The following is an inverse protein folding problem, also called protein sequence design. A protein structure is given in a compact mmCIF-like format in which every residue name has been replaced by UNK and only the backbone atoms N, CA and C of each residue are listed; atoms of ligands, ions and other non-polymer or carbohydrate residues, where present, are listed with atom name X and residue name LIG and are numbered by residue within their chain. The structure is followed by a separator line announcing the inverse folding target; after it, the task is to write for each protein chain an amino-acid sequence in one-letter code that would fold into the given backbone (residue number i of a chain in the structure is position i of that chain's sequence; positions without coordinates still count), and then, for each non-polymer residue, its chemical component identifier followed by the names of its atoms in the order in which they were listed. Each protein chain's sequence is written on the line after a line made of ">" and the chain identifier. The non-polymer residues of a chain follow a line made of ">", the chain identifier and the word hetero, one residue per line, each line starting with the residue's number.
data_IF_379423604743
#
_entry.id   IF_379423604743
#
_cell.length_a   1.000
_cell.length_b   1.000
_cell.length_c   1.000
_cell.angle_alpha   90.00
_cell.angle_beta   90.00
_cell.angle_gamma   90.00
#
_symmetry.space_group_name_H-M   'P 1'
#
loop_
_entity.id
_entity.type
_entity.pdbx_description
1 polymer ?
#
# COMPACT_ATOMS: atom_id res chain seq x y z
N UNK A 1 1.79 -7.69 -2.01
CA UNK A 1 1.78 -6.23 -1.89
C UNK A 1 1.89 -6.14 0.05
N UNK A 2 1.37 -6.46 0.59
CA UNK A 2 1.50 -5.86 2.33
C UNK A 2 2.65 -6.88 2.85
N UNK A 3 2.47 -8.01 2.66
CA UNK A 3 3.87 -8.90 3.63
C UNK A 3 5.17 -9.00 2.73
N UNK A 4 5.12 -8.14 1.21
CA UNK A 4 6.47 -7.92 0.18
C UNK A 4 6.82 -6.66 1.08
N UNK A 5 6.35 -5.44 1.14
CA UNK A 5 6.65 -4.25 1.87
C UNK A 5 7.17 -4.24 3.48
N UNK A 6 6.35 -5.40 4.03
CA UNK A 6 6.42 -5.82 5.71
C UNK A 6 8.13 -6.28 5.59
N UNK A 7 8.18 -7.31 4.72
CA UNK A 7 9.51 -8.26 4.48
C UNK A 7 10.78 -7.13 4.43
N UNK A 8 10.51 -6.27 3.53
CA UNK A 8 11.27 -4.94 2.82
C UNK A 8 11.64 -4.02 4.03
N UNK A 9 10.87 -3.44 5.29
CA UNK A 9 10.96 -2.82 6.36
C UNK A 9 11.89 -3.26 7.53
N UNK A 10 11.36 -5.19 7.46
CA UNK A 10 12.20 -5.87 8.42
C UNK A 10 13.59 -6.10 8.38
N UNK A 11 14.05 -6.35 6.89
CA UNK A 11 15.35 -6.19 6.11
C UNK A 11 16.23 -5.21 6.39
N UNK A 12 15.38 -4.13 5.98
CA UNK A 12 16.36 -2.68 5.88
C UNK A 12 16.18 -2.37 7.76
N UNK A 13 15.34 -2.36 8.41
CA UNK A 13 15.75 -1.90 10.05
C UNK A 13 16.45 -3.06 10.59
N UNK A 14 16.32 -4.33 10.28
CA UNK A 14 17.43 -5.44 10.60
C UNK A 14 18.67 -4.67 10.31
N UNK A 15 19.13 -4.18 9.38
CA UNK A 15 20.41 -3.60 8.49
C UNK A 15 20.63 -2.64 9.40
N UNK A 16 20.12 -1.53 10.26
CA UNK A 16 20.05 -0.62 10.99
C UNK A 16 20.31 -0.77 12.39
N UNK A 17 19.40 -1.82 12.84
CA UNK A 17 19.47 -1.75 14.34
C UNK A 17 19.46 -2.60 15.13
N UNK A 18 19.54 -3.58 13.98
CA UNK A 18 20.37 -4.95 14.69
C UNK A 18 19.09 -5.78 14.71
N UNK A 19 19.80 -6.97 15.35
CA UNK A 19 18.52 -7.89 16.35
C UNK A 19 18.46 -7.13 16.94
N UNK A 20 17.86 -6.15 17.24
CA UNK A 20 16.64 -5.84 18.41
C UNK A 20 15.93 -5.45 17.42
N UNK A 21 16.17 -5.24 16.61
CA UNK A 21 14.63 -4.75 15.58
C UNK A 21 13.79 -6.40 15.52
N UNK A 22 14.49 -7.22 14.72
CA UNK A 22 13.97 -8.51 14.73
C UNK A 22 13.23 -9.19 16.50
N UNK A 23 14.05 -8.94 17.55
CA UNK A 23 12.98 -9.19 18.36
C UNK A 23 12.02 -8.59 18.92
N UNK A 24 12.23 -7.82 18.38
CA UNK A 24 10.83 -6.61 18.65
C UNK A 24 9.86 -6.66 17.90
N UNK A 25 10.21 -7.49 16.50
CA UNK A 25 8.79 -8.13 15.38
C UNK A 25 8.77 -9.44 16.29
N UNK A 26 9.51 -9.97 16.49
CA UNK A 26 9.34 -12.13 16.42
C UNK A 26 8.41 -12.25 17.40
N UNK A 27 8.64 -11.26 18.64
CA UNK A 27 7.88 -10.99 19.84
C UNK A 27 6.43 -11.39 19.29
N UNK A 28 6.12 -10.92 18.35
CA UNK A 28 4.22 -11.33 18.09
C UNK A 28 4.40 -11.83 16.77
N UNK A 29 4.77 -12.11 16.19
CA UNK A 29 4.87 -12.42 14.46
C UNK A 29 3.62 -12.99 13.91
N UNK A 30 3.04 -13.31 14.79
CA UNK A 30 1.94 -14.03 13.93
C UNK A 30 0.88 -13.06 13.74
N UNK A 31 1.02 -11.75 14.66
CA UNK A 31 -0.23 -10.43 14.56
C UNK A 31 0.69 -9.61 13.65
N UNK A 32 1.93 -9.65 13.59
CA UNK A 32 2.41 -8.94 12.74
C UNK A 32 1.86 -9.36 11.37
N UNK A 33 2.52 -10.31 10.86
CA UNK A 33 2.44 -10.88 9.42
C UNK A 33 0.61 -10.92 9.09
N UNK A 34 -0.25 -11.07 10.26
CA UNK A 34 -1.86 -10.85 9.88
C UNK A 34 -1.91 -9.56 9.77
N UNK A 35 -1.70 -9.18 10.59
CA UNK A 35 -1.81 -7.23 10.40
C UNK A 35 -1.11 -6.85 9.01
N UNK A 36 -0.27 -7.19 8.46
CA UNK A 36 0.56 -7.02 7.35
C UNK A 36 -0.11 -7.60 6.15
N UNK A 37 -0.55 -8.24 6.10
CA UNK A 37 -1.77 -9.22 4.82
C UNK A 37 -3.17 -8.43 4.89
N UNK A 38 -3.79 -7.95 6.39
CA UNK A 38 -5.07 -7.20 5.87
C UNK A 38 -4.71 -5.90 5.44
N UNK A 39 -3.57 -4.91 5.39
CA UNK A 39 -3.14 -3.80 5.14
C UNK A 39 -2.92 -4.46 3.39
N UNK A 40 -1.73 -5.34 3.20
CA UNK A 40 -1.97 -5.67 1.89
C UNK A 40 -3.25 -5.93 0.77
N UNK A 41 -4.40 -6.80 1.50
CA UNK A 41 -5.54 -6.99 1.33
C UNK A 41 -6.37 -5.75 1.04
N UNK A 42 -6.54 -4.88 2.35
CA UNK A 42 -6.78 -3.79 1.48
C UNK A 42 -6.36 -2.67 0.52
N UNK A 43 -5.36 -2.54 0.56
CA UNK A 43 -4.22 -2.05 -0.78
C UNK A 43 -4.80 -2.45 -2.45
N UNK A 44 -5.46 -3.84 -2.15
CA UNK A 44 -5.63 -5.17 -3.50
C UNK A 44 -7.67 -4.87 -3.88
N UNK A 45 -7.82 -5.58 -2.75
CA UNK A 45 -9.22 -5.71 -3.12
C UNK A 45 -10.58 -4.52 -3.48
N UNK A 46 -10.10 -3.07 -3.00
CA UNK A 46 -10.69 -2.29 -3.50
C UNK A 46 -10.48 -1.76 -5.07
N UNK A 47 -9.34 -2.36 -5.78
CA UNK A 47 -9.35 -2.31 -7.00
C UNK A 47 -10.57 -2.79 -7.74
N UNK A 48 -11.37 -3.38 -7.17
CA UNK A 48 -12.89 -3.95 -8.01
C UNK A 48 -13.40 -2.47 -8.25
N UNK A 49 -13.51 -1.20 -7.69
CA UNK A 49 -14.29 -0.53 -7.45
C UNK A 49 -13.95 0.55 -8.99
N UNK A 50 -12.57 0.25 -9.75
CA UNK A 50 -12.45 0.77 -10.72
C UNK A 50 -13.16 -0.05 -12.23
N UNK A 51 -14.04 -1.18 -11.86
CA UNK A 51 -15.30 -1.39 -13.17
C UNK A 51 -16.14 -0.47 -12.66
N UNK A 52 -16.54 0.12 -12.00
CA UNK A 52 -17.75 0.97 -11.78
C UNK A 52 -17.76 2.26 -12.66
N UNK A 53 -18.16 1.82 -13.93
CA UNK A 53 -18.43 2.85 -15.02
C UNK A 53 -19.66 4.56 -14.02
N UNK A 54 -19.67 4.64 -13.26
CA UNK A 54 -20.71 5.54 -12.82
C UNK A 54 -20.02 6.73 -11.86
N UNK A 55 -18.89 5.61 -11.35
CA UNK A 55 -17.80 6.76 -10.63
C UNK A 55 -16.39 7.39 -11.56
N UNK A 56 -16.92 8.75 -11.71
CA UNK A 56 -14.81 8.92 -12.22
C UNK A 56 -14.20 8.54 -11.61
N UNK A 57 -13.04 8.26 -12.33
CA UNK A 57 -11.86 7.93 -11.86
C UNK A 57 -10.96 8.13 -10.73
N UNK A 58 -10.70 9.56 -10.51
CA UNK A 58 -10.11 10.59 -9.72
C UNK A 58 -11.18 9.98 -8.71
N UNK A 59 -12.35 9.60 -8.24
CA UNK A 59 -13.38 9.59 -7.03
C UNK A 59 -12.80 7.65 -6.70
N UNK A 60 -12.96 7.12 -7.86
CA UNK A 60 -12.67 5.71 -7.46
C UNK A 60 -11.33 5.30 -7.15
N UNK A 61 -10.87 6.26 -7.29
CA UNK A 61 -8.97 6.17 -6.85
C UNK A 61 -8.52 6.19 -5.31
N UNK A 62 -9.94 8.34 -5.24
CA UNK A 62 -10.06 8.06 -3.68
C UNK A 62 -10.66 7.50 -2.51
N UNK A 63 -11.58 6.25 -2.68
CA UNK A 63 -12.30 5.39 -2.61
C UNK A 63 -10.97 4.52 -2.41
N UNK A 64 -10.75 4.20 -3.35
CA UNK A 64 -9.91 3.15 -2.80
C UNK A 64 -8.34 3.61 -2.06
N UNK A 65 -8.13 4.69 -1.99
CA UNK A 65 -7.08 4.87 -1.23
C UNK A 65 -7.25 5.20 0.38
N UNK A 66 -8.55 5.74 0.41
CA UNK A 66 -9.61 5.94 1.91
C UNK A 66 -9.33 4.66 2.44
N UNK A 67 -9.55 3.28 1.67
CA UNK A 67 -9.70 2.12 2.55
C UNK A 67 -8.53 2.01 2.65
N UNK A 68 -7.70 1.93 2.07
CA UNK A 68 -6.10 1.47 2.46
C UNK A 68 -5.83 1.87 3.74
N UNK A 69 -5.48 3.60 3.51
CA UNK A 69 -5.25 4.53 5.02
C UNK A 69 -5.75 3.99 6.03
N UNK A 70 -7.03 4.04 6.04
CA UNK A 70 -8.03 3.93 7.08
C UNK A 70 -7.44 2.29 7.55
N UNK A 71 -7.26 1.27 7.05
CA UNK A 71 -7.37 -0.12 7.45
C UNK A 71 -5.59 0.11 7.62
N UNK A 72 -5.33 0.33 7.21
CA UNK A 72 -3.36 0.50 7.68
C UNK A 72 -3.56 1.70 9.27
N UNK A 73 -3.78 2.67 9.40
CA UNK A 73 -3.94 3.06 10.27
C UNK A 73 -5.08 2.45 11.76
N UNK A 74 -5.89 1.60 11.37
CA UNK A 74 -6.62 0.68 12.35
C UNK A 74 -5.02 -0.46 12.64
N UNK A 75 -4.85 -0.99 11.57
CA UNK A 75 -3.47 -2.12 12.06
C UNK A 75 -2.27 -1.41 12.52
N UNK A 76 -1.99 -0.21 13.05
CA UNK A 76 -1.00 0.84 12.83
C UNK A 76 -1.14 0.66 14.92
N UNK A 77 -2.45 0.78 14.98
CA UNK A 77 -3.23 1.23 16.53
C UNK A 77 -2.60 -0.10 17.31
N UNK A 78 -3.65 -0.92 16.40
CA UNK A 78 -3.99 -2.00 16.94
C UNK A 78 -2.70 -3.26 17.59
N UNK A 79 -1.51 -3.01 16.58
CA UNK A 79 -0.39 -4.15 16.67
C UNK A 79 0.47 -3.19 17.53
N UNK A 80 0.24 -1.86 17.91
CA UNK A 80 1.58 -1.08 18.49
C UNK A 80 2.30 -1.10 17.98
N UNK A 81 2.33 -0.46 16.50
CA UNK A 81 3.31 -0.29 15.43
C UNK A 81 4.18 1.10 16.03
N UNK A 82 3.02 2.37 16.67
CA UNK A 82 3.19 3.29 17.55
C UNK A 82 3.80 3.26 18.50
N UNK A 83 4.47 3.98 18.92
CA UNK A 83 4.95 3.89 20.63
C UNK A 83 3.70 4.84 21.13
N UNK A 84 3.63 4.40 22.51
CA UNK A 84 2.29 4.57 23.38
C UNK A 84 2.64 6.09 24.40
N UNK A 85 4.09 6.07 24.93
CA UNK A 85 5.12 6.71 25.60
C UNK A 85 4.40 8.26 25.60
N UNK A 86 4.40 8.92 24.51
CA UNK A 86 4.24 10.59 24.39
C UNK A 86 3.60 10.69 22.98
N UNK A 87 2.20 11.00 23.20
CA UNK A 87 1.68 11.62 22.16
C UNK A 87 1.89 12.61 21.19
N UNK A 88 2.83 13.02 21.52
CA UNK A 88 3.63 13.93 20.58
C UNK A 88 4.46 12.75 19.48
N UNK A 89 5.31 11.66 20.39
CA UNK A 89 5.52 11.34 19.14
C UNK A 89 5.06 10.14 18.49
N UNK A 90 3.86 9.63 19.11
CA UNK A 90 2.95 8.69 18.16
C UNK A 90 2.52 9.69 17.39
N UNK A 91 2.04 11.19 16.93
CA UNK A 91 1.57 11.72 16.38
C UNK A 91 2.52 12.01 15.40
N UNK A 92 3.63 12.24 14.99
CA UNK A 92 4.72 12.51 14.55
C UNK A 92 5.16 11.16 13.64
N UNK A 93 4.89 9.75 14.43
CA UNK A 93 5.86 9.43 14.05
C UNK A 93 4.33 8.41 12.53
N UNK A 94 3.23 8.48 13.26
CA UNK A 94 1.81 8.64 12.62
C UNK A 94 1.82 9.16 11.27
N UNK A 95 2.51 10.82 11.22
CA UNK A 95 2.64 11.66 10.07
C UNK A 95 3.29 10.86 9.47
N UNK A 96 4.45 10.31 9.65
CA UNK A 96 5.73 9.82 8.80
C UNK A 96 5.42 8.52 8.24
N UNK A 97 4.42 7.92 9.01
CA UNK A 97 3.85 6.36 9.08
C UNK A 97 3.11 6.64 7.08
N UNK A 98 2.15 7.67 7.37
CA UNK A 98 0.54 7.67 6.59
C UNK A 98 1.21 8.56 5.30
N UNK A 99 3.05 9.09 5.69
CA UNK A 99 3.63 9.80 4.30
C UNK A 99 4.18 8.80 3.38
N UNK A 100 4.69 8.05 4.06
CA UNK A 100 5.38 6.89 3.50
C UNK A 100 4.31 6.23 2.87
N UNK A 101 3.68 5.67 3.78
CA UNK A 101 2.15 4.88 2.89
C UNK A 101 1.77 5.50 1.52
N UNK A 102 1.35 6.80 1.60
CA UNK A 102 1.21 7.54 0.46
C UNK A 102 2.16 7.58 -0.90
N UNK A 103 3.33 7.58 -0.33
CA UNK A 103 4.30 8.05 -1.54
C UNK A 103 4.69 6.55 -2.15
N UNK A 104 4.82 5.31 -1.18
CA UNK A 104 4.73 4.35 -2.09
C UNK A 104 3.25 4.14 -2.73
N UNK A 105 1.79 4.31 -1.80
CA UNK A 105 0.47 3.96 -3.18
C UNK A 105 0.37 5.42 -4.39
N UNK A 106 1.27 6.02 -4.09
CA UNK A 106 1.60 6.96 -5.38
C UNK A 106 2.55 6.33 -6.35
N UNK A 107 3.51 5.46 -6.08
CA UNK A 107 4.45 5.11 -7.12
C UNK A 107 3.84 4.24 -7.45
N UNK A 108 3.11 3.21 -7.04
CA UNK A 108 2.03 1.98 -7.51
C UNK A 108 1.32 3.18 -8.58
N UNK A 109 0.20 3.49 -7.75
CA UNK A 109 -0.71 4.20 -8.75
C UNK A 109 -0.25 4.92 -10.44
N UNK A 110 1.28 5.47 -9.84
CA UNK A 110 2.12 6.33 -11.65
C UNK A 110 2.67 5.10 -12.32
N UNK A 111 3.11 4.12 -11.72
CA UNK A 111 3.33 2.76 -12.74
C UNK A 111 2.41 2.29 -13.12
N UNK A 112 0.92 1.84 -12.46
CA UNK A 112 -0.17 1.08 -13.14
C UNK A 112 -0.77 2.10 -14.04
N UNK A 113 -0.73 3.64 -13.83
CA UNK A 113 -1.24 4.34 -14.72
C UNK A 113 -0.37 4.66 -16.08
N UNK A 114 0.70 4.08 -16.00
CA UNK A 114 1.63 3.86 -17.16
C UNK A 114 1.67 2.90 -17.88
N UNK A 115 1.15 1.85 -17.40
CA UNK A 115 0.97 0.27 -18.10
C UNK A 115 -1.08 0.21 -18.55
N UNK A 116 -1.57 0.82 -18.14
CA UNK A 116 -2.60 1.37 -18.73
C UNK A 116 -2.31 2.20 -20.03
N UNK A 117 -1.89 3.31 -19.85
CA UNK A 117 -1.47 4.03 -21.16
C UNK A 117 -0.52 2.77 -22.44
N UNK A 118 0.32 1.88 -22.00
CA UNK A 118 0.80 1.34 -23.00
C UNK A 118 0.02 0.39 -23.33
N UNK A 119 -0.94 -0.57 -22.77
CA UNK A 119 -1.53 -1.47 -23.07
C UNK A 119 -2.68 -0.73 -24.13
N UNK A 120 -3.29 0.45 -23.78
CA UNK A 120 -4.28 0.91 -24.40
C UNK A 120 -3.76 1.24 -25.89
N UNK A 121 -2.56 1.90 -26.04
CA UNK A 121 -1.94 2.27 -27.36
C UNK A 121 -1.68 0.86 -28.22
N UNK A 122 -1.02 0.37 -27.56
CA UNK A 122 -0.98 -1.57 -27.82
C UNK A 122 -1.76 -2.08 -28.79
N UNK A 123 -3.72 -1.77 -27.92
CA UNK A 123 -4.83 -2.47 -28.57
C UNK A 123 -4.87 -1.12 -29.48
N UNK A 124 -5.03 0.03 -29.52
CA UNK A 124 -5.09 0.85 -30.71
C UNK A 124 -4.31 0.23 -32.46
N UNK A 125 -2.84 -0.23 -32.20
CA UNK A 125 -1.72 -0.62 -32.97
C UNK A 125 -2.87 -1.78 -33.44
N UNK A 126 -3.24 -2.71 -32.39
CA UNK A 126 -3.44 -4.28 -33.24
C UNK A 126 -4.99 -3.66 -33.91
N UNK A 127 -5.77 -2.49 -33.43
CA UNK A 127 -6.98 -2.66 -33.91
C UNK A 127 -6.74 -1.95 -35.54
N UNK A 128 -5.86 -1.10 -35.78
CA UNK A 128 -5.62 -0.47 -36.81
C UNK A 128 -4.50 -1.42 -38.14
N UNK A 129 -3.65 -2.22 -37.27
CA UNK A 129 -3.57 -3.01 -38.27
C UNK A 129 -4.21 -3.98 -38.57
N UNK A 130 -5.59 -4.78 -38.74
CA UNK A 130 -6.61 -5.79 -38.63
C UNK A 130 -7.33 -4.40 -39.89
N UNK A 131 -7.87 -3.12 -39.61
CA UNK A 131 -8.53 -2.21 -40.45
C UNK A 131 -7.73 -2.51 -41.86
N UNK A 132 -6.40 -2.39 -41.90
CA UNK A 132 -5.69 -2.55 -43.17
C UNK A 132 -5.18 -3.31 -44.02
N UNK A 133 -5.21 -4.94 -43.44
CA UNK A 133 -5.72 -5.94 -43.96
C UNK A 133 -6.94 -6.32 -44.23
#
# INVERSE_FOLDING_TARGET
>A
MGCTVFVFINLFGSWIFGDIFLEAITADFIQQALGSIIVGLACVLPSYIYQVERLTFLLQTAIHFAISISTFIVVALSLHWLPTSSIAITMLMLFFSVLLFTLIWLLFYLYNQSEVKKMNKKIDELINKNNTL
#
